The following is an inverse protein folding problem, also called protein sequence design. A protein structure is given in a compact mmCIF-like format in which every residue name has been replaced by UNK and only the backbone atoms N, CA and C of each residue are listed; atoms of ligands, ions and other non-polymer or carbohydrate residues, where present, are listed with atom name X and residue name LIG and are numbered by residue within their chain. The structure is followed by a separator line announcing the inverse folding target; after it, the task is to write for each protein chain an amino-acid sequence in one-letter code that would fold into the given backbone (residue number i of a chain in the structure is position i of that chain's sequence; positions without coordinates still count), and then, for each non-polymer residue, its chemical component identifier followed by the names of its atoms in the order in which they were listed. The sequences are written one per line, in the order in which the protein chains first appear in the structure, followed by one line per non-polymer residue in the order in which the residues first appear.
data_IF_437158879701
#
_entry.id   IF_437158879701
#
_cell.length_a   1.000
_cell.length_b   1.000
_cell.length_c   1.000
_cell.angle_alpha   90.00
_cell.angle_beta   90.00
_cell.angle_gamma   90.00
#
_symmetry.space_group_name_H-M   'P 1'
#
loop_
_entity.id
_entity.type
_entity.pdbx_description
1 polymer ?
#
# COMPACT_ATOMS: atom_id res chain seq x y z
N UNK A 1 25.75 -3.44 -31.61
CA UNK A 1 25.44 -2.77 -30.37
C UNK A 1 24.38 -3.52 -30.12
N UNK A 2 24.33 -4.34 -28.85
CA UNK A 2 22.91 -5.01 -28.85
C UNK A 2 22.53 -4.18 -27.96
N UNK A 3 21.27 -3.51 -28.56
CA UNK A 3 20.02 -3.28 -28.03
C UNK A 3 20.02 -3.97 -27.22
N UNK A 4 20.23 -3.92 -25.66
CA UNK A 4 19.85 -4.60 -24.40
C UNK A 4 18.24 -4.00 -24.56
N UNK A 5 17.47 -5.07 -25.12
CA UNK A 5 15.64 -4.95 -25.06
C UNK A 5 15.40 -4.83 -24.06
N UNK A 6 15.26 -3.77 -22.95
CA UNK A 6 14.51 -3.24 -22.11
C UNK A 6 13.29 -4.05 -21.93
N UNK A 7 13.15 -5.41 -22.17
CA UNK A 7 11.55 -5.73 -21.90
C UNK A 7 11.15 -5.57 -20.68
N UNK A 8 10.25 -4.49 -20.62
CA UNK A 8 9.64 -4.16 -19.97
C UNK A 8 8.21 -4.75 -19.47
N UNK A 9 7.81 -5.71 -18.52
CA UNK A 9 7.11 -6.68 -18.63
C UNK A 9 5.44 -5.94 -17.78
N UNK A 10 5.37 -5.75 -18.94
CA UNK A 10 3.64 -4.95 -18.38
C UNK A 10 2.06 -6.12 -17.58
N UNK A 11 2.10 -6.60 -18.20
CA UNK A 11 1.46 -7.82 -17.42
C UNK A 11 2.29 -8.52 -16.24
N UNK A 12 3.21 -8.45 -15.65
CA UNK A 12 3.91 -8.66 -14.49
C UNK A 12 3.60 -7.55 -13.38
N UNK A 13 3.63 -6.08 -14.03
CA UNK A 13 3.68 -4.73 -13.16
C UNK A 13 2.03 -4.82 -13.24
N UNK A 14 1.38 -5.14 -13.95
CA UNK A 14 -0.03 -4.66 -13.68
C UNK A 14 -0.55 -5.76 -12.62
N UNK A 15 -0.07 -7.02 -12.82
CA UNK A 15 -0.75 -8.13 -11.91
C UNK A 15 -0.22 -7.96 -10.80
N UNK A 16 0.91 -6.97 -10.61
CA UNK A 16 1.67 -7.09 -9.08
C UNK A 16 0.97 -5.27 -8.18
N UNK A 17 0.44 -4.62 -9.09
CA UNK A 17 -0.71 -3.45 -9.04
C UNK A 17 -1.60 -4.03 -8.39
N UNK A 18 -2.62 -5.16 -8.78
CA UNK A 18 -3.78 -5.61 -8.77
C UNK A 18 -3.53 -6.13 -7.49
N UNK A 19 -2.85 -6.96 -6.79
CA UNK A 19 -2.36 -7.51 -5.88
C UNK A 19 -1.77 -6.05 -4.44
N UNK A 20 -1.13 -5.52 -5.07
CA UNK A 20 -0.71 -4.03 -4.02
C UNK A 20 -2.20 -3.55 -3.80
N UNK A 21 -3.40 -3.43 -4.65
CA UNK A 21 -4.60 -2.80 -4.65
C UNK A 21 -5.65 -3.68 -3.06
N UNK A 22 -5.43 -4.99 -3.76
CA UNK A 22 -6.34 -5.99 -2.93
C UNK A 22 -5.83 -6.08 -1.41
N UNK A 23 -4.35 -5.94 -1.43
CA UNK A 23 -3.66 -5.90 -0.18
C UNK A 23 -4.00 -4.28 1.06
N UNK A 24 -4.12 -3.41 -0.46
CA UNK A 24 -4.42 -2.08 0.48
C UNK A 24 -5.77 -2.30 1.08
N UNK A 25 -6.82 -2.84 0.42
CA UNK A 25 -8.07 -3.02 0.99
C UNK A 25 -8.33 -3.75 1.96
N UNK A 26 -7.29 -5.13 2.50
CA UNK A 26 -7.09 -5.79 3.57
C UNK A 26 -6.61 -5.16 4.41
N UNK A 27 -5.46 -3.98 4.12
CA UNK A 27 -5.17 -2.97 5.11
C UNK A 27 -5.93 -2.55 6.25
N UNK A 28 -6.93 -1.80 5.28
CA UNK A 28 -7.72 -0.82 5.26
C UNK A 28 -8.62 -1.44 6.41
N UNK A 29 -9.36 -2.86 6.01
CA UNK A 29 -10.36 -3.05 6.58
C UNK A 29 -9.57 -3.96 8.11
N UNK A 30 -8.10 -4.43 8.26
CA UNK A 30 -7.81 -4.78 9.53
C UNK A 30 -7.81 -3.77 10.30
N UNK A 31 -7.37 -2.61 9.66
CA UNK A 31 -7.18 -1.17 10.54
C UNK A 31 -8.56 -0.77 11.89
N UNK A 32 -9.31 -1.02 10.66
CA UNK A 32 -11.23 -0.93 11.30
C UNK A 32 -11.55 -1.67 12.33
N UNK A 33 -11.20 -2.86 11.99
CA UNK A 33 -11.15 -4.36 12.84
C UNK A 33 -10.27 -4.08 14.05
N UNK A 34 -9.39 -3.54 14.16
CA UNK A 34 -8.57 -3.44 15.19
C UNK A 34 -8.85 -2.06 16.14
N UNK A 35 -9.41 -1.57 15.15
CA UNK A 35 -9.70 -0.30 15.86
C UNK A 35 -11.15 -0.58 17.05
N UNK A 36 -12.18 -1.42 16.38
CA UNK A 36 -13.42 -1.77 16.81
C UNK A 36 -13.48 -2.92 18.20
N UNK A 37 -11.81 -3.85 18.42
CA UNK A 37 -11.57 -5.06 19.21
C UNK A 37 -11.16 -3.94 20.26
N UNK A 38 -10.58 -2.66 19.98
CA UNK A 38 -10.29 -1.90 21.12
C UNK A 38 -11.05 -0.83 21.90
N UNK A 39 -12.10 -0.24 20.64
CA UNK A 39 -13.32 0.48 21.62
C UNK A 39 -13.95 -1.05 22.53
N UNK A 40 -13.92 -2.42 22.28
CA UNK A 40 -14.56 -3.42 22.83
C UNK A 40 -13.90 -3.29 24.40
N UNK A 41 -13.04 -3.50 24.08
CA UNK A 41 -11.60 -3.75 25.05
C UNK A 41 -12.12 -2.14 25.85
N UNK A 42 -12.08 -1.04 26.02
CA UNK A 42 -11.71 -0.24 26.49
C UNK A 42 -13.20 -0.06 27.82
N UNK A 43 -14.60 -1.12 27.11
CA UNK A 43 -14.96 -1.35 28.37
C UNK A 43 -15.05 -2.50 29.46
N UNK A 44 -14.16 -3.23 29.56
CA UNK A 44 -13.42 -4.18 29.98
C UNK A 44 -12.31 -3.78 31.44
N UNK A 45 -11.41 -2.89 30.85
CA UNK A 45 -10.54 -2.22 31.88
C UNK A 45 -10.46 -0.96 32.45
N UNK A 46 -10.13 -1.02 33.55
CA UNK A 46 -10.66 0.54 34.16
C UNK A 46 -8.89 0.66 34.64
N UNK A 47 -8.95 2.31 34.89
CA UNK A 47 -7.51 2.65 35.62
C UNK A 47 -6.17 2.93 34.61
N UNK A 48 -5.36 2.23 35.31
CA UNK A 48 -3.89 2.21 34.77
C UNK A 48 -4.14 1.30 33.22
N UNK A 49 -4.66 0.04 33.51
CA UNK A 49 -4.61 -0.95 32.35
C UNK A 49 -5.61 -0.17 31.66
N UNK A 50 -6.61 0.84 31.31
CA UNK A 50 -6.92 1.26 30.10
C UNK A 50 -6.21 2.43 29.55
N UNK A 51 -5.24 2.88 30.30
CA UNK A 51 -4.53 4.14 29.78
C UNK A 51 -3.43 3.39 28.85
N UNK A 52 -3.05 2.27 29.47
CA UNK A 52 -1.95 1.61 28.59
C UNK A 52 -2.32 0.95 27.66
N UNK A 53 -3.76 0.00 27.20
CA UNK A 53 -4.50 -0.02 26.19
C UNK A 53 -4.82 1.15 24.90
N UNK A 54 -5.01 2.12 25.79
CA UNK A 54 -5.40 3.25 24.75
C UNK A 54 -3.88 3.98 24.02
N UNK A 55 -2.64 3.46 24.69
CA UNK A 55 -1.44 4.09 24.17
C UNK A 55 -1.14 2.80 23.62
N UNK A 56 -1.29 1.78 23.38
CA UNK A 56 -1.37 0.78 22.56
C UNK A 56 -1.53 0.85 21.34
N UNK A 57 -3.20 1.14 21.46
CA UNK A 57 -4.34 0.93 20.18
C UNK A 57 -3.77 2.42 19.43
N UNK A 58 -3.15 3.39 19.73
CA UNK A 58 -2.58 4.83 19.53
C UNK A 58 -1.35 4.26 18.33
N UNK A 59 -0.38 3.63 19.03
CA UNK A 59 0.99 3.15 18.62
C UNK A 59 0.26 2.64 17.56
N UNK A 60 -0.90 1.28 17.35
CA UNK A 60 -0.80 0.79 16.81
C UNK A 60 -1.46 0.86 15.55
N UNK A 61 -2.19 1.58 15.36
CA UNK A 61 -3.38 2.70 14.54
C UNK A 61 -2.37 3.45 13.79
N UNK A 62 -1.05 4.34 14.21
CA UNK A 62 0.06 4.76 13.92
C UNK A 62 0.52 4.12 12.59
N UNK A 63 1.41 2.97 13.26
CA UNK A 63 2.18 2.17 12.53
C UNK A 63 1.33 1.72 10.97
N UNK A 64 0.04 1.41 11.55
CA UNK A 64 -0.97 0.67 10.01
C UNK A 64 -1.21 1.77 9.04
N UNK A 65 -0.96 3.06 9.75
CA UNK A 65 -1.44 4.26 8.83
C UNK A 65 0.55 4.45 8.60
N UNK A 66 1.17 4.19 8.61
CA UNK A 66 2.38 4.29 7.59
C UNK A 66 2.57 3.14 6.98
N UNK A 67 1.93 2.15 7.23
CA UNK A 67 2.25 0.80 5.91
C UNK A 67 0.84 1.36 4.66
N UNK A 68 0.15 1.71 5.40
CA UNK A 68 -0.96 2.02 3.99
C UNK A 68 -0.28 3.31 3.82
N UNK A 69 0.34 4.41 4.04
CA UNK A 69 0.63 5.24 3.26
C UNK A 69 1.91 4.84 2.09
N UNK A 70 3.04 4.26 2.67
CA UNK A 70 4.04 3.26 2.29
C UNK A 70 2.80 2.30 0.80
N UNK A 71 2.63 1.64 1.23
CA UNK A 71 1.34 1.06 -0.07
C UNK A 71 1.14 2.38 -1.02
N UNK A 72 0.46 3.08 -0.59
CA UNK A 72 -0.56 3.83 -1.41
C UNK A 72 1.00 4.88 -2.70
N UNK A 73 1.84 4.85 -1.73
CA UNK A 73 3.20 5.39 -2.54
C UNK A 73 3.71 4.19 -3.52
N UNK A 74 4.09 3.10 -3.02
CA UNK A 74 4.71 2.32 -3.99
C UNK A 74 3.35 2.10 -5.27
N UNK A 75 2.63 1.86 -5.22
CA UNK A 75 1.18 2.16 -6.25
C UNK A 75 1.29 3.10 -7.04
N UNK A 76 1.78 4.37 -6.46
CA UNK A 76 1.52 5.00 -7.15
C UNK A 76 2.94 5.74 -8.02
N UNK A 77 4.23 5.39 -7.56
CA UNK A 77 5.12 5.12 -7.79
C UNK A 77 5.31 4.14 -9.41
N UNK A 78 4.65 2.74 -9.16
CA UNK A 78 4.59 2.18 -10.22
C UNK A 78 3.60 2.40 -11.25
N UNK A 79 2.60 3.11 -10.93
CA UNK A 79 1.28 3.19 -12.08
C UNK A 79 2.18 4.52 -12.75
N UNK A 80 2.97 5.39 -12.23
CA UNK A 80 3.53 6.66 -13.10
C UNK A 80 4.93 6.17 -14.14
N UNK A 81 5.50 4.67 -13.22
CA UNK A 81 6.59 4.20 -14.33
C UNK A 81 6.02 3.49 -15.05
N UNK A 82 4.87 2.87 -15.70
CA UNK A 82 4.34 2.20 -16.11
C UNK A 82 3.88 3.47 -17.06
N UNK A 83 3.35 4.20 -16.75
CA UNK A 83 2.81 5.47 -18.47
C UNK A 83 4.31 5.91 -18.55
N UNK A 84 5.03 6.34 -18.47
CA UNK A 84 6.31 6.82 -18.57
C UNK A 84 7.27 6.12 -19.65
N UNK A 85 6.74 4.26 -18.96
CA UNK A 85 7.31 3.39 -20.37
C UNK A 85 7.04 3.29 -20.98
N UNK A 86 5.62 3.02 -21.09
CA UNK A 86 4.52 3.28 -22.33
C UNK A 86 4.53 4.41 -23.10
N UNK A 87 4.63 5.63 -22.97
CA UNK A 87 4.71 6.90 -23.49
C UNK A 87 6.11 6.52 -24.39
N UNK A 88 7.51 6.28 -23.59
CA UNK A 88 8.48 6.02 -23.74
C UNK A 88 8.68 4.74 -25.48
N UNK A 89 7.99 4.02 -24.82
CA UNK A 89 7.88 2.70 -26.39
C UNK A 89 7.12 3.74 -27.25
N UNK A 90 5.83 4.27 -27.15
CA UNK A 90 5.50 4.57 -28.08
C UNK A 90 5.99 5.65 -28.84
N UNK A 91 6.60 6.48 -28.47
CA UNK A 91 8.00 7.42 -28.95
C UNK A 91 8.62 6.91 -29.63
N UNK A 92 9.60 6.00 -28.91
CA UNK A 92 10.65 4.96 -29.81
C UNK A 92 9.38 4.63 -30.67
N UNK A 93 8.56 3.66 -31.43
CA UNK A 93 8.17 2.61 -31.85
C UNK A 93 7.30 3.74 -33.32
N UNK A 94 7.38 5.21 -32.69
CA UNK A 94 7.23 6.00 -33.79
C UNK A 94 7.78 6.82 -34.18
N UNK A 95 8.69 6.64 -34.55
CA UNK A 95 10.13 7.15 -34.53
C UNK A 95 10.82 6.33 -35.82
N UNK A 96 9.78 5.69 -37.03
CA UNK A 96 10.58 5.26 -38.16
C UNK A 96 9.92 5.53 -38.89
#
# INVERSE_FOLDING_TARGET
MDTDNIRYQYGANYASLDDIQGATNNAQAMREEVSQVFSALQGVYEGQAAETLNQKQIQILQQMDAILNEITQTRTGGNQSQEDAAALDAHLAGGF
#
